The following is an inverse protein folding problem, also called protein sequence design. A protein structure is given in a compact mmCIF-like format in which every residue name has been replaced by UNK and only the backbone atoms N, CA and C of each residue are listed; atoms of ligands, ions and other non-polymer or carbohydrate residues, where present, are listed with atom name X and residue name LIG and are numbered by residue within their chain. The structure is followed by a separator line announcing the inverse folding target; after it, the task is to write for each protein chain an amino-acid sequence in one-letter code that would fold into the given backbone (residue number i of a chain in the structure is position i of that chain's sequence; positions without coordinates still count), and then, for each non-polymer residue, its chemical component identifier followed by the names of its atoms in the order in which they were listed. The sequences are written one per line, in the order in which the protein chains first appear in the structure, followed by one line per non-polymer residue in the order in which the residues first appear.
data_IF_831654613190
#
_entry.id   IF_831654613190
#
_cell.length_a   1.000
_cell.length_b   1.000
_cell.length_c   1.000
_cell.angle_alpha   90.00
_cell.angle_beta   90.00
_cell.angle_gamma   90.00
#
_symmetry.space_group_name_H-M   'P 1'
#
loop_
_entity.id
_entity.type
_entity.pdbx_description
1 polymer ?
#
# COMPACT_ATOMS: atom_id res chain seq x y z
N UNK A 1 -21.76 6.71 -74.45
CA UNK A 1 -21.52 6.66 -73.14
C UNK A 1 -22.26 7.21 -71.91
N UNK A 2 -23.00 6.92 -71.68
CA UNK A 2 -24.33 7.59 -70.91
C UNK A 2 -23.72 8.00 -69.65
N UNK A 3 -24.30 9.23 -68.98
CA UNK A 3 -24.24 9.54 -67.76
C UNK A 3 -25.52 9.26 -66.88
N UNK A 4 -25.71 8.12 -65.72
CA UNK A 4 -27.00 7.77 -64.95
C UNK A 4 -26.89 8.95 -63.90
N UNK A 5 -28.11 9.36 -64.10
CA UNK A 5 -28.89 10.30 -63.76
C UNK A 5 -29.87 9.81 -62.25
N UNK A 6 -29.83 10.36 -61.18
CA UNK A 6 -30.11 10.31 -60.17
C UNK A 6 -31.32 10.48 -59.86
N UNK A 7 -32.14 9.63 -59.52
CA UNK A 7 -33.52 9.29 -59.10
C UNK A 7 -33.79 8.88 -57.57
N UNK A 8 -34.53 10.02 -57.00
CA UNK A 8 -34.85 9.98 -55.58
C UNK A 8 -35.67 9.28 -55.09
N UNK A 9 -35.30 8.26 -54.08
CA UNK A 9 -35.63 7.50 -53.15
C UNK A 9 -35.73 7.75 -51.69
N UNK A 10 -37.13 8.70 -51.63
CA UNK A 10 -36.91 9.21 -50.02
C UNK A 10 -37.48 8.27 -49.55
N UNK A 11 -36.31 7.14 -48.64
CA UNK A 11 -36.66 6.22 -47.59
C UNK A 11 -36.80 7.34 -46.20
N UNK A 12 -38.08 7.26 -46.11
CA UNK A 12 -38.16 7.45 -44.79
C UNK A 12 -37.46 7.10 -43.39
N UNK A 13 -36.56 7.51 -43.29
CA UNK A 13 -35.83 7.47 -41.84
C UNK A 13 -37.25 7.64 -40.37
N UNK A 14 -37.75 6.23 -39.66
CA UNK A 14 -38.25 6.35 -38.99
C UNK A 14 -37.60 7.02 -37.54
N UNK A 15 -38.19 8.08 -37.14
CA UNK A 15 -37.34 9.40 -36.53
C UNK A 15 -37.87 8.86 -34.53
N UNK A 16 -37.76 8.05 -34.55
CA UNK A 16 -38.84 7.07 -33.50
C UNK A 16 -37.79 7.11 -32.16
N UNK A 17 -36.32 7.35 -31.66
CA UNK A 17 -35.61 6.80 -31.05
C UNK A 17 -35.17 8.26 -30.14
N UNK A 18 -34.82 9.30 -30.48
CA UNK A 18 -34.77 10.40 -29.51
C UNK A 18 -35.68 11.59 -29.12
N UNK A 19 -36.27 11.37 -27.72
CA UNK A 19 -37.37 12.73 -28.11
C UNK A 19 -36.36 13.92 -27.83
N UNK A 20 -36.56 14.90 -28.90
CA UNK A 20 -35.68 16.28 -28.28
C UNK A 20 -36.65 17.43 -27.40
N UNK A 21 -36.68 17.83 -26.40
CA UNK A 21 -36.89 18.36 -25.85
C UNK A 21 -36.90 20.02 -26.24
N UNK A 22 -38.04 20.84 -26.51
CA UNK A 22 -38.01 22.34 -26.74
C UNK A 22 -37.15 22.71 -25.33
N UNK A 23 -36.46 24.10 -25.94
CA UNK A 23 -35.99 25.06 -24.20
C UNK A 23 -36.85 25.30 -23.41
N UNK A 24 -37.75 25.52 -23.34
CA UNK A 24 -39.03 25.98 -22.29
C UNK A 24 -39.69 24.65 -21.94
N UNK A 25 -39.41 23.33 -22.27
CA UNK A 25 -39.50 22.38 -21.86
C UNK A 25 -38.50 21.71 -20.71
N UNK A 26 -36.91 21.99 -21.59
CA UNK A 26 -36.27 21.76 -20.58
C UNK A 26 -36.20 22.55 -19.61
N UNK A 27 -36.76 23.50 -19.59
CA UNK A 27 -36.51 24.44 -18.39
C UNK A 27 -37.50 24.28 -17.72
N UNK A 28 -39.07 24.28 -18.25
CA UNK A 28 -39.71 23.27 -17.05
C UNK A 28 -39.26 22.14 -16.33
N UNK A 29 -38.93 21.28 -17.01
CA UNK A 29 -38.25 19.91 -16.09
C UNK A 29 -37.24 20.13 -15.35
N UNK A 30 -36.48 20.94 -15.90
CA UNK A 30 -35.30 21.47 -14.78
C UNK A 30 -35.85 22.20 -13.13
N UNK A 31 -36.45 23.40 -13.41
CA UNK A 31 -37.61 24.22 -12.22
C UNK A 31 -38.07 22.82 -11.30
N UNK A 32 -38.56 22.07 -12.19
CA UNK A 32 -39.45 20.46 -11.59
C UNK A 32 -38.58 19.50 -10.64
N UNK A 33 -37.27 19.39 -11.35
CA UNK A 33 -36.01 18.78 -10.65
C UNK A 33 -35.63 19.39 -9.59
N UNK A 34 -35.48 20.94 -9.63
CA UNK A 34 -35.14 20.99 -8.42
C UNK A 34 -35.94 21.40 -6.92
N UNK A 35 -37.44 20.91 -7.23
CA UNK A 35 -37.86 20.92 -6.10
C UNK A 35 -38.28 18.98 -5.78
N UNK A 36 -38.41 18.74 -6.81
CA UNK A 36 -38.52 16.76 -6.81
C UNK A 36 -37.40 16.13 -7.53
N UNK A 37 -36.56 15.79 -7.52
CA UNK A 37 -35.70 15.00 -8.01
C UNK A 37 -35.50 13.62 -8.48
N UNK A 38 -36.53 12.59 -7.88
CA UNK A 38 -37.11 11.84 -8.27
C UNK A 38 -39.00 11.68 -7.77
N UNK A 39 -39.78 12.14 -8.73
CA UNK A 39 -40.96 12.33 -8.83
C UNK A 39 -41.27 10.63 -8.89
N UNK A 40 -42.60 10.75 -7.95
CA UNK A 40 -43.13 9.30 -8.35
C UNK A 40 -44.05 9.36 -9.44
N UNK A 41 -44.45 8.03 -9.55
CA UNK A 41 -45.20 7.63 -10.56
C UNK A 41 -46.72 8.56 -10.84
N UNK A 42 -47.27 8.77 -9.74
CA UNK A 42 -48.38 9.96 -9.27
C UNK A 42 -48.20 10.91 -9.66
N UNK A 43 -47.27 11.54 -9.27
CA UNK A 43 -46.36 12.79 -9.56
C UNK A 43 -46.03 13.29 -10.72
N UNK A 44 -45.60 11.99 -11.89
CA UNK A 44 -45.63 12.33 -13.26
C UNK A 44 -46.56 12.52 -14.03
N UNK A 45 -47.51 12.07 -13.28
CA UNK A 45 -48.74 12.00 -14.05
C UNK A 45 -50.07 13.40 -14.17
N UNK A 46 -49.02 13.60 -12.86
CA UNK A 46 -49.83 15.30 -12.24
C UNK A 46 -49.19 16.32 -12.90
N UNK A 47 -48.13 16.16 -13.22
CA UNK A 47 -46.98 17.16 -13.73
C UNK A 47 -47.53 17.62 -15.17
N UNK A 48 -47.61 16.17 -15.96
CA UNK A 48 -48.06 16.62 -17.53
C UNK A 48 -50.04 17.57 -17.58
N UNK A 49 -50.42 16.86 -15.82
CA UNK A 49 -51.35 17.90 -15.85
C UNK A 49 -51.54 19.41 -15.80
N UNK A 50 -50.53 19.80 -14.59
CA UNK A 50 -50.16 20.78 -14.30
C UNK A 50 -49.48 22.05 -15.20
N UNK A 51 -48.84 20.97 -16.12
CA UNK A 51 -47.73 21.99 -17.04
C UNK A 51 -47.93 21.22 -18.56
N UNK A 52 -48.94 22.12 -18.86
CA UNK A 52 -49.09 21.98 -20.83
C UNK A 52 -48.42 22.04 -21.19
N UNK A 53 -47.08 22.81 -20.99
CA UNK A 53 -46.10 22.41 -22.38
C UNK A 53 -45.24 21.22 -21.89
N UNK A 54 -45.57 20.27 -21.03
CA UNK A 54 -45.41 19.00 -21.01
C UNK A 54 -46.19 18.01 -21.31
N UNK A 55 -47.66 18.66 -21.91
CA UNK A 55 -49.04 17.90 -22.13
C UNK A 55 -48.81 16.93 -22.80
N UNK A 56 -47.66 16.89 -24.20
CA UNK A 56 -47.01 16.35 -25.17
C UNK A 56 -46.15 15.35 -24.68
N UNK A 57 -45.65 14.53 -23.52
CA UNK A 57 -44.45 14.27 -23.32
C UNK A 57 -45.10 13.13 -22.50
N UNK A 58 -44.77 11.80 -22.85
CA UNK A 58 -44.80 10.58 -22.19
C UNK A 58 -44.50 10.42 -20.62
N UNK A 59 -44.91 9.92 -19.40
CA UNK A 59 -44.93 9.77 -18.61
C UNK A 59 -43.65 9.35 -18.10
N UNK A 60 -43.56 7.78 -19.60
CA UNK A 60 -41.72 7.22 -19.46
C UNK A 60 -40.99 8.28 -19.72
N UNK A 61 -41.31 9.07 -20.89
CA UNK A 61 -40.14 10.26 -21.02
C UNK A 61 -39.35 11.27 -20.09
N UNK A 62 -40.54 11.31 -18.85
CA UNK A 62 -40.81 12.39 -18.16
C UNK A 62 -39.17 11.62 -16.93
N UNK A 63 -39.84 10.30 -17.00
CA UNK A 63 -39.03 9.07 -15.91
C UNK A 63 -37.32 9.01 -16.62
N UNK A 64 -37.35 9.21 -17.50
CA UNK A 64 -35.94 8.99 -18.59
C UNK A 64 -35.08 10.27 -18.01
N UNK A 65 -36.11 11.32 -18.39
CA UNK A 65 -35.49 12.69 -18.28
C UNK A 65 -34.56 13.01 -16.75
N UNK A 66 -35.65 12.60 -16.09
CA UNK A 66 -35.15 12.66 -14.37
C UNK A 66 -33.68 12.01 -14.05
N UNK A 67 -34.26 10.46 -14.86
CA UNK A 67 -32.76 9.51 -14.20
C UNK A 67 -31.58 9.81 -15.10
N UNK A 68 -31.49 10.49 -16.28
CA UNK A 68 -30.59 10.89 -16.89
C UNK A 68 -30.00 12.09 -16.59
N UNK A 69 -31.06 13.01 -16.07
CA UNK A 69 -30.37 14.44 -15.33
C UNK A 69 -29.44 13.95 -13.89
N UNK A 70 -30.22 13.08 -13.15
CA UNK A 70 -29.15 12.85 -12.23
C UNK A 70 -27.95 12.16 -12.34
N UNK A 71 -28.41 11.06 -13.50
CA UNK A 71 -26.92 10.88 -14.19
C UNK A 71 -25.58 11.58 -14.51
N UNK A 72 -25.48 12.56 -15.18
CA UNK A 72 -25.64 13.90 -15.69
C UNK A 72 -24.68 15.00 -14.31
N UNK A 73 -25.84 14.98 -13.14
CA UNK A 73 -25.24 15.53 -12.29
C UNK A 73 -24.45 14.70 -11.55
N UNK A 74 -24.71 13.82 -11.51
CA UNK A 74 -23.76 12.64 -10.79
C UNK A 74 -22.33 12.83 -11.41
N UNK A 75 -22.24 12.80 -12.85
CA UNK A 75 -21.03 12.53 -13.85
C UNK A 75 -20.22 14.03 -13.77
N UNK A 76 -21.30 15.17 -13.18
CA UNK A 76 -20.83 16.39 -13.54
C UNK A 76 -19.95 16.77 -12.04
N UNK A 77 -20.41 16.43 -10.88
CA UNK A 77 -19.62 16.73 -9.03
C UNK A 77 -18.43 15.46 -9.56
N UNK A 78 -18.50 14.47 -10.19
CA UNK A 78 -17.50 13.38 -10.08
C UNK A 78 -16.25 13.99 -11.12
N UNK A 79 -16.59 14.91 -12.34
CA UNK A 79 -15.54 15.37 -13.32
C UNK A 79 -14.90 16.33 -12.20
N UNK A 80 -15.61 17.27 -11.42
CA UNK A 80 -15.21 18.87 -11.09
C UNK A 80 -14.10 17.97 -9.47
N UNK A 81 -14.59 16.81 -9.03
CA UNK A 81 -13.84 16.31 -8.04
C UNK A 81 -12.41 15.91 -8.88
N UNK A 82 -12.70 15.01 -9.50
CA UNK A 82 -11.30 14.59 -10.59
C UNK A 82 -10.13 15.71 -11.02
N UNK A 83 -11.27 16.70 -11.42
CA UNK A 83 -10.24 17.95 -11.79
C UNK A 83 -9.63 18.60 -10.53
N UNK A 84 -10.17 18.34 -9.39
CA UNK A 84 -9.66 19.13 -8.06
C UNK A 84 -8.37 18.31 -7.88
N UNK A 85 -8.38 17.43 -7.86
CA UNK A 85 -7.60 15.96 -7.63
C UNK A 85 -6.43 16.20 -7.94
N UNK A 86 -6.86 16.64 -9.50
CA UNK A 86 -5.55 16.28 -10.48
C UNK A 86 -4.76 17.68 -10.60
N UNK A 87 -5.47 18.66 -10.25
CA UNK A 87 -4.56 19.92 -10.14
C UNK A 87 -4.16 19.88 -8.96
N UNK A 88 -4.23 18.94 -7.93
CA UNK A 88 -3.35 19.19 -6.71
C UNK A 88 -2.13 17.82 -6.79
N UNK A 89 -2.57 17.33 -7.60
CA UNK A 89 -1.67 16.22 -7.83
C UNK A 89 -0.57 16.71 -9.05
N UNK A 90 -1.09 17.68 -10.14
CA UNK A 90 0.17 18.32 -11.05
C UNK A 90 0.80 19.31 -9.96
N UNK A 91 0.44 19.43 -8.87
CA UNK A 91 1.09 21.18 -8.08
C UNK A 91 2.40 20.67 -7.36
N UNK A 92 1.53 18.95 -6.69
CA UNK A 92 2.70 18.09 -6.14
C UNK A 92 3.98 17.61 -7.54
N UNK A 93 3.68 17.24 -7.87
CA UNK A 93 4.15 16.40 -9.46
C UNK A 93 5.11 17.61 -9.54
N UNK A 94 5.04 19.13 -10.12
CA UNK A 94 5.60 20.35 -9.90
C UNK A 94 6.95 19.88 -8.85
N UNK A 95 6.42 19.75 -7.23
CA UNK A 95 7.22 20.22 -6.42
C UNK A 95 8.44 18.92 -6.36
N UNK A 96 8.05 17.78 -6.78
CA UNK A 96 8.66 16.66 -6.42
C UNK A 96 9.50 16.78 -7.94
N UNK A 97 9.38 17.18 -9.06
CA UNK A 97 10.17 17.95 -10.15
C UNK A 97 11.57 19.03 -9.78
N UNK A 98 11.08 20.00 -8.80
CA UNK A 98 11.92 21.46 -8.25
C UNK A 98 13.08 20.63 -6.79
N UNK A 99 12.62 19.47 -6.10
CA UNK A 99 13.23 18.69 -5.45
C UNK A 99 14.25 17.76 -6.21
N UNK A 100 13.69 17.07 -7.16
CA UNK A 100 14.29 16.65 -7.92
C UNK A 100 15.73 16.92 -8.16
N UNK A 101 15.27 18.22 -8.91
CA UNK A 101 16.38 18.80 -9.71
C UNK A 101 17.40 19.39 -8.88
N UNK A 102 16.71 19.43 -7.12
CA UNK A 102 17.63 19.91 -5.96
C UNK A 102 18.63 18.98 -5.91
N UNK A 103 17.80 17.92 -5.50
CA UNK A 103 19.04 16.74 -5.07
C UNK A 103 19.87 16.18 -6.11
N UNK A 104 19.64 16.11 -7.39
CA UNK A 104 20.73 16.59 -8.70
C UNK A 104 21.98 17.38 -8.53
N UNK A 105 21.30 18.50 -8.17
CA UNK A 105 22.44 19.38 -8.00
C UNK A 105 23.52 18.87 -6.43
N UNK A 106 22.99 18.63 -5.71
CA UNK A 106 24.04 18.33 -4.72
C UNK A 106 24.53 16.62 -4.79
N UNK A 107 24.24 15.80 -5.39
CA UNK A 107 24.51 14.50 -5.60
C UNK A 107 25.94 14.88 -6.38
N UNK A 108 25.51 16.40 -7.83
CA UNK A 108 26.72 16.78 -8.72
C UNK A 108 27.69 17.63 -7.87
N UNK A 109 27.45 18.32 -7.26
CA UNK A 109 28.29 18.96 -6.18
C UNK A 109 28.76 18.34 -5.10
N UNK A 110 28.68 16.79 -4.57
CA UNK A 110 29.12 16.25 -3.63
C UNK A 110 30.19 14.61 -4.63
N UNK A 111 29.51 14.39 -6.06
CA UNK A 111 30.54 14.13 -6.71
C UNK A 111 32.12 15.29 -7.42
N UNK A 112 31.82 15.87 -7.32
CA UNK A 112 32.55 17.46 -7.47
C UNK A 112 33.70 16.94 -6.43
N UNK A 113 33.11 17.50 -5.19
CA UNK A 113 34.08 17.47 -3.80
C UNK A 113 34.96 16.38 -4.15
N UNK A 114 34.03 15.18 -3.71
CA UNK A 114 34.37 13.60 -4.01
C UNK A 114 36.03 13.13 -5.00
N UNK A 115 35.59 14.25 -6.17
CA UNK A 115 36.42 14.04 -7.00
C UNK A 115 37.88 14.84 -7.13
N UNK A 116 37.97 16.23 -6.18
CA UNK A 116 38.64 16.91 -6.02
C UNK A 116 39.63 16.26 -4.68
N UNK A 117 38.49 16.13 -3.87
CA UNK A 117 39.23 15.30 -2.53
C UNK A 117 40.26 13.88 -3.00
N UNK A 118 39.65 13.31 -3.92
CA UNK A 118 40.46 12.21 -3.99
C UNK A 118 41.81 12.22 -4.50
N UNK A 119 41.72 13.39 -6.16
CA UNK A 119 43.04 14.63 -6.72
C UNK A 119 44.07 14.61 -5.95
N UNK A 120 43.32 15.18 -4.50
CA UNK A 120 44.45 16.04 -3.25
C UNK A 120 45.20 14.69 -2.81
N UNK A 121 44.37 13.66 -2.52
CA UNK A 121 45.11 12.25 -1.94
C UNK A 121 45.76 12.18 -2.36
N UNK A 122 45.89 11.69 -3.68
CA UNK A 122 47.07 11.09 -4.80
C UNK A 122 47.49 11.95 -4.78
N UNK A 123 47.91 13.82 -5.11
CA UNK A 123 48.95 14.18 -5.21
C UNK A 123 49.97 14.53 -4.06
N UNK A 124 49.33 14.12 -2.73
CA UNK A 124 50.35 14.28 -0.98
C UNK A 124 50.66 13.21 -1.29
N UNK A 125 50.41 11.92 -1.93
CA UNK A 125 50.98 10.80 -1.32
C UNK A 125 52.34 10.32 -2.35
N UNK A 126 52.50 11.62 -3.59
CA UNK A 126 53.70 11.83 -4.44
C UNK A 126 55.39 12.96 -3.24
N UNK A 127 54.52 13.87 -2.51
CA UNK A 127 55.13 14.83 -1.51
C UNK A 127 55.66 14.55 -0.78
N UNK A 128 55.03 13.60 0.28
CA UNK A 128 55.95 13.15 1.53
C UNK A 128 56.38 11.93 1.46
N UNK A 129 57.49 11.33 0.93
CA UNK A 129 58.32 10.58 1.17
C UNK A 129 59.20 11.15 2.76
N UNK A 130 58.78 11.40 3.78
CA UNK A 130 59.42 11.57 5.28
C UNK A 130 58.92 11.51 6.29
N UNK A 131 59.08 10.86 7.49
CA UNK A 131 59.06 11.53 8.63
C UNK A 131 57.49 11.49 9.12
N UNK A 132 57.01 10.42 10.21
CA UNK A 132 56.88 10.30 11.55
C UNK A 132 55.67 11.39 12.42
N UNK A 133 54.85 10.87 12.87
CA UNK A 133 54.27 11.35 14.21
C UNK A 133 52.57 11.58 14.07
N UNK A 134 51.92 10.88 15.05
CA UNK A 134 50.60 10.94 15.34
C UNK A 134 49.87 12.46 15.17
N UNK A 135 48.90 12.50 14.44
CA UNK A 135 47.94 13.94 14.61
C UNK A 135 46.56 13.11 15.07
N UNK A 136 46.18 13.78 16.34
CA UNK A 136 44.38 13.50 16.90
C UNK A 136 43.73 14.48 15.92
N UNK A 137 42.97 14.10 15.38
CA UNK A 137 41.60 15.00 14.89
C UNK A 137 40.38 14.40 16.29
N UNK A 138 40.56 15.54 17.00
CA UNK A 138 39.22 15.72 17.69
C UNK A 138 37.67 15.63 16.71
N UNK A 139 37.26 14.34 16.95
CA UNK A 139 35.91 14.39 16.15
C UNK A 139 35.13 14.55 17.92
N UNK A 140 34.31 15.87 17.92
CA UNK A 140 33.26 15.84 19.28
C UNK A 140 32.23 15.23 19.21
N UNK A 141 32.60 14.07 20.14
CA UNK A 141 31.15 13.44 21.32
C UNK A 141 30.70 14.10 22.14
N UNK A 142 29.86 14.64 21.51
CA UNK A 142 28.82 15.41 22.63
C UNK A 142 28.38 13.95 23.48
N UNK A 143 29.00 14.29 24.48
CA UNK A 143 28.91 13.81 25.67
C UNK A 143 26.98 13.53 25.62
N UNK A 144 26.82 12.54 25.69
CA UNK A 144 25.11 12.59 26.25
C UNK A 144 25.09 11.79 27.92
N UNK A 145 25.11 12.65 28.73
CA UNK A 145 24.68 12.12 29.60
C UNK A 145 23.74 11.34 30.18
N UNK A 146 24.03 9.82 30.77
CA UNK A 146 23.36 8.88 31.36
C UNK A 146 21.90 9.10 31.84
N UNK A 147 21.07 9.94 31.07
CA UNK A 147 19.61 9.43 32.12
C UNK A 147 18.94 8.27 31.87
N UNK A 148 18.69 7.48 32.73
CA UNK A 148 18.19 6.49 32.97
C UNK A 148 17.96 5.17 31.53
N UNK A 149 18.35 4.14 32.52
CA UNK A 149 18.70 3.15 31.76
C UNK A 149 16.90 2.92 31.12
N UNK A 150 16.90 2.11 29.96
CA UNK A 150 15.72 2.02 29.83
C UNK A 150 15.07 0.46 30.29
N UNK A 151 13.67 0.27 30.89
CA UNK A 151 12.98 -0.43 31.57
C UNK A 151 13.21 -1.98 31.04
N UNK A 152 13.90 -2.36 31.50
CA UNK A 152 14.28 -3.68 31.03
C UNK A 152 12.88 -4.24 31.09
N UNK A 153 12.13 -4.87 29.97
CA UNK A 153 11.25 -6.05 30.23
C UNK A 153 11.17 -7.35 30.38
N UNK A 154 10.37 -7.70 31.75
CA UNK A 154 10.99 -8.73 32.07
C UNK A 154 10.42 -10.31 31.11
N UNK A 155 11.34 -11.37 31.14
CA UNK A 155 11.01 -12.17 29.51
C UNK A 155 9.64 -12.83 30.09
N UNK A 156 8.95 -12.98 31.60
CA UNK A 156 7.27 -12.88 31.46
C UNK A 156 6.65 -12.08 31.07
N UNK A 157 6.73 -10.99 31.42
CA UNK A 157 6.21 -9.69 30.60
C UNK A 157 6.47 -9.99 29.02
N UNK A 158 7.45 -9.66 28.46
CA UNK A 158 7.44 -9.77 26.81
C UNK A 158 6.77 -11.39 26.47
N UNK A 159 6.68 -12.47 27.13
CA UNK A 159 5.89 -13.33 26.96
C UNK A 159 4.25 -13.27 26.71
N UNK A 160 3.76 -12.26 27.83
CA UNK A 160 2.19 -12.11 28.56
C UNK A 160 2.12 -11.18 27.20
N UNK A 161 2.99 -10.32 26.61
CA UNK A 161 2.79 -9.47 24.85
C UNK A 161 2.58 -10.55 24.19
N UNK A 162 3.68 -11.47 23.49
CA UNK A 162 4.02 -12.30 22.98
C UNK A 162 2.34 -12.88 22.89
N UNK A 163 2.10 -13.36 23.55
CA UNK A 163 0.51 -14.36 23.78
C UNK A 163 -0.55 -13.68 23.66
N UNK A 164 -1.08 -12.29 24.19
CA UNK A 164 -1.65 -11.33 24.01
C UNK A 164 -1.67 -10.84 21.94
N UNK A 165 -0.74 -10.79 21.68
CA UNK A 165 -0.44 -10.40 20.30
C UNK A 165 -0.77 -11.90 19.36
N UNK A 166 -0.58 -12.89 19.88
CA UNK A 166 -1.25 -14.02 19.17
C UNK A 166 -2.39 -14.40 19.09
N UNK A 167 -3.15 -13.99 20.43
CA UNK A 167 -4.39 -14.02 20.22
C UNK A 167 -5.16 -13.09 19.35
N UNK A 168 -4.93 -11.86 19.52
CA UNK A 168 -5.49 -10.62 18.80
C UNK A 168 -5.18 -11.14 17.08
N UNK A 169 -4.12 -11.57 16.83
CA UNK A 169 -3.68 -11.79 15.18
C UNK A 169 -4.31 -12.76 14.99
N UNK A 170 -4.42 -14.26 15.15
CA UNK A 170 -5.44 -15.14 15.19
C UNK A 170 -7.03 -14.77 15.05
N UNK A 171 -7.73 -14.05 15.97
CA UNK A 171 -8.88 -13.42 15.93
C UNK A 171 -8.95 -12.51 14.16
N UNK A 172 -8.04 -11.75 14.05
CA UNK A 172 -8.11 -10.78 12.82
C UNK A 172 -7.86 -11.87 11.38
N UNK A 173 -6.91 -12.93 11.29
CA UNK A 173 -6.35 -13.99 10.88
C UNK A 173 -7.61 -15.10 10.18
N UNK A 174 -8.75 -15.30 11.19
CA UNK A 174 -9.66 -15.89 11.01
C UNK A 174 -10.82 -15.37 10.45
N UNK A 175 -10.64 -14.09 10.72
CA UNK A 175 -11.50 -13.18 10.48
C UNK A 175 -12.73 -12.65 11.13
N UNK A 176 -12.61 -12.65 12.55
CA UNK A 176 -13.67 -12.95 13.79
C UNK A 176 -13.43 -11.29 14.20
N UNK A 177 -12.67 -10.57 14.18
CA UNK A 177 -12.43 -9.47 14.98
C UNK A 177 -12.34 -8.36 13.46
N UNK A 178 -12.49 -8.20 12.71
CA UNK A 178 -12.30 -7.29 11.99
C UNK A 178 -13.49 -6.78 10.90
N UNK A 179 -13.96 -5.66 10.18
CA UNK A 179 -14.82 -6.26 8.98
C UNK A 179 -13.88 -6.04 7.99
N UNK A 180 -13.89 -7.37 7.21
CA UNK A 180 -13.23 -7.39 6.17
C UNK A 180 -13.81 -7.50 4.68
N UNK A 181 -13.39 -5.94 4.02
CA UNK A 181 -13.97 -5.62 2.29
C UNK A 181 -13.55 -6.44 1.61
N UNK A 182 -13.61 -7.39 0.58
CA UNK A 182 -12.96 -8.08 -0.73
C UNK A 182 -12.46 -6.36 -1.10
N UNK A 183 -11.02 -6.96 -1.53
CA UNK A 183 -10.51 -5.80 -2.54
C UNK A 183 -10.76 -5.37 -4.03
N UNK A 184 -11.29 -3.93 -4.14
CA UNK A 184 -11.88 -3.99 -5.48
C UNK A 184 -10.87 -4.50 -6.65
N UNK A 185 -11.70 -5.36 -7.65
CA UNK A 185 -10.83 -5.29 -9.30
C UNK A 185 -10.23 -6.50 -8.88
N UNK A 186 -10.19 -7.68 -7.35
CA UNK A 186 -9.85 -9.16 -7.98
C UNK A 186 -10.52 -9.88 -8.81
N UNK A 187 -9.83 -10.29 -9.33
CA UNK A 187 -10.35 -11.35 -10.74
C UNK A 187 -10.20 -12.93 -9.81
N UNK A 188 -11.46 -13.21 -9.84
CA UNK A 188 -11.22 -15.12 -9.43
C UNK A 188 -11.26 -15.84 -10.85
N UNK A 189 -10.49 -16.42 -10.29
CA UNK A 189 -9.65 -17.88 -11.55
C UNK A 189 -8.28 -18.63 -10.63
N UNK A 190 -7.85 -19.48 -11.47
CA UNK A 190 -6.33 -20.32 -11.41
C UNK A 190 -5.16 -19.10 -10.88
N UNK A 191 -5.01 -18.61 -11.88
CA UNK A 191 -4.06 -17.22 -11.70
C UNK A 191 -4.33 -16.37 -10.82
N UNK A 192 -5.14 -16.05 -9.81
CA UNK A 192 -6.05 -15.58 -8.66
C UNK A 192 -4.67 -15.68 -7.66
N UNK A 193 -3.59 -14.69 -7.10
CA UNK A 193 -2.93 -14.38 -5.85
C UNK A 193 -2.91 -14.81 -4.97
N UNK A 194 -4.54 -14.97 -4.38
CA UNK A 194 -5.10 -15.47 -3.14
C UNK A 194 -6.75 -14.57 -3.19
N UNK A 195 -7.32 -14.62 -2.15
CA UNK A 195 -8.85 -13.57 -1.59
C UNK A 195 -7.55 -12.89 -0.98
N UNK A 196 -7.97 -11.16 -1.32
CA UNK A 196 -6.97 -9.96 -0.43
C UNK A 196 -8.23 -9.21 -0.10
N UNK A 197 -8.29 -9.40 0.80
CA UNK A 197 -9.30 -8.32 2.12
C UNK A 197 -8.74 -6.74 2.37
N UNK A 198 -9.46 -6.26 2.81
CA UNK A 198 -8.88 -4.70 3.23
C UNK A 198 -10.23 -3.97 4.87
N UNK A 199 -9.64 -3.73 5.57
CA UNK A 199 -10.59 -3.06 6.55
C UNK A 199 -10.99 -1.83 6.25
N UNK A 200 -12.23 -1.49 6.01
CA UNK A 200 -13.28 -0.02 6.37
C UNK A 200 -13.29 0.19 7.65
N UNK A 201 -12.90 1.55 7.68
CA UNK A 201 -12.88 2.18 9.22
C UNK A 201 -12.23 1.30 10.48
N UNK A 202 -11.06 0.53 10.41
CA UNK A 202 -10.45 0.49 11.45
C UNK A 202 -9.60 1.57 12.09
N UNK A 203 -9.11 1.45 13.43
CA UNK A 203 -8.09 2.29 13.99
C UNK A 203 -6.60 1.84 12.93
N UNK A 204 -6.07 3.21 11.87
CA UNK A 204 -4.78 3.12 11.09
C UNK A 204 -5.26 2.10 10.02
N UNK A 205 -4.57 1.28 9.21
CA UNK A 205 -4.69 0.67 7.55
C UNK A 205 -4.80 -0.87 7.93
N UNK A 206 -5.53 -1.79 7.84
CA UNK A 206 -5.33 -3.01 7.52
C UNK A 206 -5.75 -4.13 6.09
N UNK A 207 -5.20 -5.16 6.02
CA UNK A 207 -4.97 -5.85 4.88
C UNK A 207 -5.16 -7.08 5.72
N UNK A 208 -5.72 -7.79 4.88
CA UNK A 208 -5.86 -9.61 5.52
C UNK A 208 -5.26 -10.25 3.59
N UNK A 209 -4.82 -11.11 3.55
CA UNK A 209 -4.88 -12.35 2.54
C UNK A 209 -4.67 -13.69 2.79
N UNK A 210 -5.25 -14.42 2.04
CA UNK A 210 -5.27 -16.19 1.85
C UNK A 210 -5.00 -16.74 0.80
N UNK A 211 -3.95 -17.67 0.59
CA UNK A 211 -3.29 -18.48 -0.50
C UNK A 211 -2.59 -19.50 -0.48
N UNK A 212 -2.92 -20.13 -1.13
CA UNK A 212 -2.00 -21.49 -0.99
C UNK A 212 -0.64 -21.33 -1.75
N UNK A 213 0.16 -22.30 -1.02
CA UNK A 213 1.75 -21.91 -2.03
C UNK A 213 1.94 -23.47 -1.41
N UNK A 214 2.94 -24.06 -2.82
CA UNK A 214 3.94 -25.67 -2.44
C UNK A 214 5.02 -25.20 -2.15
N UNK A 215 4.93 -24.78 -0.77
CA UNK A 215 6.50 -24.41 0.09
C UNK A 215 6.01 -25.39 1.54
N UNK A 216 6.65 -25.37 2.09
CA UNK A 216 6.23 -26.26 3.64
C UNK A 216 6.52 -25.05 4.65
N UNK A 217 6.09 -25.22 5.89
CA UNK A 217 5.50 -24.46 6.81
C UNK A 217 6.58 -23.23 6.82
N UNK A 218 7.78 -23.86 7.52
CA UNK A 218 8.93 -23.34 8.07
C UNK A 218 9.80 -22.62 6.86
N UNK A 219 9.75 -23.25 5.89
CA UNK A 219 10.46 -22.53 4.28
C UNK A 219 10.11 -21.44 4.65
N UNK A 220 8.32 -21.54 4.52
CA UNK A 220 7.50 -19.95 4.24
C UNK A 220 7.80 -19.14 5.28
N UNK A 221 7.94 -19.12 6.61
CA UNK A 221 8.30 -18.39 7.69
C UNK A 221 9.59 -17.71 7.53
N UNK A 222 10.78 -18.56 7.02
CA UNK A 222 12.18 -17.83 6.91
C UNK A 222 11.75 -16.73 5.90
N UNK A 223 11.10 -17.42 4.69
CA UNK A 223 11.22 -16.28 3.70
C UNK A 223 10.58 -14.82 3.89
N UNK A 224 9.69 -14.97 4.73
CA UNK A 224 8.56 -13.98 4.89
C UNK A 224 9.09 -13.36 6.03
N UNK A 225 9.91 -13.75 6.63
CA UNK A 225 10.91 -13.08 8.18
C UNK A 225 11.94 -12.32 7.69
N UNK A 226 12.73 -12.86 6.19
CA UNK A 226 13.76 -11.99 5.62
C UNK A 226 12.59 -11.01 4.78
N UNK A 227 11.87 -10.14 5.62
CA UNK A 227 11.43 -9.14 4.65
C UNK A 227 12.19 -8.21 3.69
N UNK A 228 13.35 -7.87 3.86
CA UNK A 228 14.38 -6.79 2.68
C UNK A 228 14.07 -7.56 1.43
N UNK A 229 14.10 -8.91 1.55
CA UNK A 229 14.84 -10.02 0.30
C UNK A 229 13.35 -9.70 -0.46
N UNK A 230 11.71 -9.04 0.05
CA UNK A 230 10.94 -8.88 -1.09
C UNK A 230 10.05 -7.56 -0.75
N UNK A 231 10.03 -7.40 0.74
CA UNK A 231 9.58 -6.05 0.51
C UNK A 231 9.88 -4.82 0.54
N UNK A 232 9.74 -3.95 -0.92
CA UNK A 232 10.42 -3.49 -1.31
C UNK A 232 10.77 -2.42 -0.59
N UNK A 233 9.91 -1.90 0.03
CA UNK A 233 9.83 -0.38 1.02
C UNK A 233 10.55 -1.00 2.10
N UNK A 234 10.96 -1.91 2.29
CA UNK A 234 11.66 -1.84 3.77
C UNK A 234 13.15 -1.91 3.48
N UNK A 235 13.69 -0.66 3.83
CA UNK A 235 14.96 -0.47 4.21
C UNK A 235 15.64 -1.05 4.76
N UNK A 236 15.89 -1.73 6.46
CA UNK A 236 16.00 -2.31 6.93
C UNK A 236 15.33 -3.28 8.05
N UNK A 237 16.21 -4.29 8.58
CA UNK A 237 15.09 -5.33 9.95
C UNK A 237 16.79 -5.50 10.95
N UNK A 238 16.56 -5.07 11.68
CA UNK A 238 17.48 -5.57 12.76
C UNK A 238 16.95 -6.41 14.09
N UNK A 239 17.63 -7.76 14.13
CA UNK A 239 17.06 -8.52 15.24
C UNK A 239 17.93 -8.11 16.52
N UNK A 240 17.29 -7.88 17.50
CA UNK A 240 18.46 -6.85 18.57
C UNK A 240 18.52 -8.04 20.01
N UNK A 241 17.49 -9.17 19.76
CA UNK A 241 17.53 -9.87 21.38
C UNK A 241 16.37 -11.07 20.35
N UNK A 242 16.80 -12.33 21.07
CA UNK A 242 16.23 -13.35 20.64
C UNK A 242 16.02 -14.15 22.29
N UNK A 243 14.83 -14.60 22.19
CA UNK A 243 14.36 -15.41 24.11
C UNK A 243 13.76 -16.66 23.44
N UNK A 244 14.23 -17.67 23.68
CA UNK A 244 13.68 -18.94 23.72
C UNK A 244 12.08 -19.06 24.69
N UNK A 245 10.58 -19.29 24.13
CA UNK A 245 10.01 -19.62 25.27
C UNK A 245 9.67 -21.40 26.02
N UNK A 246 9.16 -21.08 26.98
CA UNK A 246 9.22 -22.56 27.19
C UNK A 246 7.88 -23.57 26.69
N UNK A 247 7.35 -23.12 25.77
CA UNK A 247 6.47 -23.51 25.19
C UNK A 247 7.01 -23.72 23.96
N UNK A 248 7.77 -23.56 23.54
CA UNK A 248 9.40 -24.42 22.49
C UNK A 248 8.84 -23.02 21.02
N UNK A 249 8.48 -22.09 21.70
CA UNK A 249 8.03 -20.56 20.80
C UNK A 249 9.36 -19.93 20.82
N UNK A 250 9.68 -18.98 19.74
CA UNK A 250 10.54 -17.60 20.24
C UNK A 250 9.93 -16.13 19.97
N UNK A 251 10.84 -15.69 20.97
CA UNK A 251 10.43 -14.00 20.95
C UNK A 251 11.59 -13.63 20.51
N UNK A 252 11.59 -12.66 19.59
CA UNK A 252 12.64 -11.76 18.61
C UNK A 252 12.86 -10.02 18.83
N UNK A 253 13.26 -8.98 19.34
CA UNK A 253 13.07 -8.11 19.78
C UNK A 253 13.53 -7.41 18.40
N UNK A 254 12.85 -6.63 17.56
CA UNK A 254 13.39 -6.18 16.18
C UNK A 254 13.04 -5.12 15.80
N UNK A 255 13.95 -3.93 15.42
CA UNK A 255 13.96 -2.74 15.21
C UNK A 255 13.81 -2.87 13.06
N UNK A 256 12.67 -2.13 12.93
CA UNK A 256 12.52 -1.95 11.72
C UNK A 256 12.55 -0.73 10.75
N UNK A 257 12.88 -0.64 9.52
CA UNK A 257 12.88 0.57 9.23
C UNK A 257 12.12 0.63 7.85
N UNK A 258 11.15 1.73 7.40
CA UNK A 258 10.80 1.68 6.09
C UNK A 258 10.95 2.75 5.62
N UNK A 259 11.24 2.97 4.02
CA UNK A 259 11.55 3.92 3.09
C UNK A 259 10.02 4.94 3.15
N UNK A 260 9.97 6.31 3.27
CA UNK A 260 9.41 6.98 2.77
C UNK A 260 8.67 6.70 1.51
N UNK A 261 7.09 6.74 1.25
CA UNK A 261 6.65 6.47 -0.51
C UNK A 261 7.21 7.94 -0.96
N UNK A 262 7.49 8.66 -0.53
CA UNK A 262 7.93 10.48 -1.62
C UNK A 262 9.19 10.84 -0.32
N UNK A 263 9.59 11.68 -1.21
CA UNK A 263 11.04 12.72 -0.95
C UNK A 263 10.07 13.65 0.21
N UNK A 264 8.95 13.53 0.09
CA UNK A 264 8.25 14.90 0.86
C UNK A 264 7.78 14.79 2.62
N UNK A 265 8.08 13.45 2.50
CA UNK A 265 7.69 12.81 3.92
C UNK A 265 8.92 12.24 5.04
N UNK A 266 8.86 12.14 5.87
CA UNK A 266 9.78 11.28 6.24
C UNK A 266 9.58 9.91 6.61
N UNK A 267 10.92 8.85 6.41
CA UNK A 267 10.67 7.59 6.47
C UNK A 267 9.83 6.85 7.98
N UNK A 268 9.73 5.75 8.38
CA UNK A 268 8.74 5.43 9.15
C UNK A 268 10.03 4.66 9.76
N UNK A 269 9.87 3.95 11.17
CA UNK A 269 10.70 3.10 12.01
C UNK A 269 9.56 2.15 13.05
N UNK A 270 9.88 1.43 12.90
CA UNK A 270 9.21 -0.01 14.07
C UNK A 270 10.28 -0.08 14.96
N UNK A 271 9.61 -0.80 16.51
CA UNK A 271 10.15 -0.81 17.69
C UNK A 271 9.39 -2.66 17.74
N UNK A 272 9.73 -3.71 17.16
CA UNK A 272 8.93 -4.83 17.22
C UNK A 272 9.16 -6.22 18.01
N UNK A 273 8.34 -6.40 18.74
CA UNK A 273 7.83 -7.80 19.20
C UNK A 273 7.30 -9.04 17.84
N UNK A 274 8.29 -9.82 17.98
CA UNK A 274 8.14 -10.82 17.13
C UNK A 274 7.47 -12.01 17.47
N UNK A 275 6.77 -12.36 17.42
CA UNK A 275 6.57 -14.30 18.47
C UNK A 275 6.70 -15.13 17.22
N UNK A 276 7.34 -16.25 17.31
CA UNK A 276 7.43 -17.53 16.31
C UNK A 276 6.87 -19.04 17.33
N UNK A 277 5.82 -19.37 16.68
CA UNK A 277 5.39 -20.77 17.84
C UNK A 277 4.47 -21.48 16.68
N UNK A 278 4.82 -22.75 17.34
CA UNK A 278 4.29 -23.88 16.40
C UNK A 278 2.76 -24.51 17.39
N UNK A 279 1.33 -24.15 16.93
CA UNK A 279 0.48 -24.53 16.97
C UNK A 279 0.12 -26.47 17.41
N UNK A 280 -0.94 -26.75 18.13
CA UNK A 280 -1.31 -28.50 18.33
C UNK A 280 -1.73 -29.05 17.19
N UNK A 281 -1.67 -27.86 16.17
CA UNK A 281 -2.39 -28.53 14.68
C UNK A 281 -1.33 -28.75 13.88
N UNK A 282 0.24 -28.72 14.37
CA UNK A 282 1.04 -28.40 13.21
C UNK A 282 0.59 -26.91 12.53
N UNK A 283 -0.02 -26.43 12.42
CA UNK A 283 0.29 -24.91 12.05
C UNK A 283 1.18 -24.05 12.74
N UNK A 284 2.38 -23.07 11.69
CA UNK A 284 3.12 -22.26 12.02
C UNK A 284 2.44 -20.54 12.38
N UNK A 285 2.74 -19.93 13.42
CA UNK A 285 2.22 -19.20 13.45
C UNK A 285 3.93 -18.04 13.52
N UNK A 286 4.28 -16.59 13.31
CA UNK A 286 4.52 -15.55 12.86
C UNK A 286 3.96 -14.32 13.37
N UNK A 287 3.66 -13.90 14.61
CA UNK A 287 2.46 -13.00 14.76
C UNK A 287 3.99 -11.59 15.50
N UNK A 288 3.54 -10.04 14.85
CA UNK A 288 4.05 -9.33 15.45
C UNK A 288 3.35 -8.14 15.69
N UNK A 289 4.03 -7.35 16.73
CA UNK A 289 3.42 -6.25 17.90
C UNK A 289 4.15 -5.40 17.71
N UNK A 290 4.18 -3.70 17.26
CA UNK A 290 5.11 -2.83 18.23
C UNK A 290 4.97 -2.64 19.52
N UNK A 291 6.03 -2.08 20.28
CA UNK A 291 6.26 -2.39 21.72
C UNK A 291 5.50 -0.91 22.61
N UNK A 292 5.59 0.14 21.15
CA UNK A 292 5.13 1.07 22.04
C UNK A 292 3.88 1.46 22.37
N UNK A 293 3.56 1.59 23.23
CA UNK A 293 2.44 1.79 24.04
C UNK A 293 1.98 0.56 25.40
N UNK A 294 2.77 -0.24 25.25
CA UNK A 294 2.74 -1.56 26.00
C UNK A 294 3.53 -0.87 27.57
N UNK A 295 2.22 -0.94 28.55
CA UNK A 295 2.88 -0.54 30.04
C UNK A 295 4.00 -1.49 30.14
N UNK A 296 4.34 -2.11 29.93
CA UNK A 296 5.82 -3.06 30.21
C UNK A 296 6.62 -3.48 29.05
N UNK A 297 6.35 -2.57 27.85
CA UNK A 297 7.41 -3.36 26.81
C UNK A 297 8.61 -2.40 26.67
N UNK A 298 9.64 -2.83 26.58
CA UNK A 298 11.22 -1.98 26.26
C UNK A 298 10.75 -1.32 25.53
N UNK A 299 11.43 0.64 26.18
CA UNK A 299 11.56 1.47 25.13
C UNK A 299 12.49 1.73 24.45
N UNK A 300 12.38 2.34 23.29
CA UNK A 300 13.07 2.64 21.97
C UNK A 300 13.01 4.09 21.86
N UNK A 301 13.83 5.49 21.90
CA UNK A 301 14.16 6.18 22.01
C UNK A 301 13.60 6.58 20.30
N UNK A 302 12.65 8.14 20.14
CA UNK A 302 12.76 8.32 18.75
C UNK A 302 14.24 8.43 17.88
N UNK A 303 14.44 8.60 16.56
CA UNK A 303 15.54 8.42 15.89
C UNK A 303 15.42 9.13 15.19
N UNK A 304 16.25 9.82 14.94
CA UNK A 304 16.49 11.27 14.05
C UNK A 304 15.93 11.14 12.38
N UNK A 305 15.07 11.68 11.80
CA UNK A 305 14.56 11.85 10.41
C UNK A 305 13.91 10.73 10.09
N UNK A 306 13.22 9.73 11.15
CA UNK A 306 12.17 8.95 11.29
C UNK A 306 10.73 9.56 12.00
N UNK A 307 9.66 9.01 11.41
CA UNK A 307 8.35 9.10 12.55
C UNK A 307 8.39 7.45 12.58
N UNK A 308 8.29 7.21 14.14
CA UNK A 308 8.08 5.58 15.01
C UNK A 308 6.06 5.70 14.56
N UNK A 309 6.47 4.49 13.69
CA UNK A 309 4.68 3.64 12.97
C UNK A 309 4.54 2.91 14.43
N UNK A 310 3.30 2.70 13.95
CA UNK A 310 3.02 1.47 14.94
C UNK A 310 1.84 0.25 14.60
N UNK A 311 3.04 -0.73 14.35
CA UNK A 311 2.59 -1.89 14.30
C UNK A 311 1.15 -2.72 14.93
N UNK A 312 0.11 -2.93 14.66
CA UNK A 312 -0.97 -3.56 15.51
C UNK A 312 -0.82 -5.14 15.33
N UNK A 313 -1.66 -5.97 16.11
CA UNK A 313 -1.03 -7.38 15.97
C UNK A 313 -1.02 -7.36 14.83
N UNK A 314 -0.06 -7.97 13.70
CA UNK A 314 0.05 -8.55 12.44
C UNK A 314 0.88 -9.88 12.35
N UNK A 315 0.65 -10.57 10.88
CA UNK A 315 1.89 -11.24 11.12
C UNK A 315 1.31 -12.53 10.02
N UNK A 316 1.61 -13.86 10.12
CA UNK A 316 1.49 -15.37 9.30
C UNK A 316 1.08 -15.99 10.05
N UNK A 317 0.18 -16.90 9.51
CA UNK A 317 -0.64 -17.74 9.96
C UNK A 317 -0.65 -19.15 8.84
N UNK A 318 0.52 -20.27 9.11
CA UNK A 318 0.96 -21.10 7.92
C UNK A 318 0.33 -22.45 8.76
N UNK A 319 -0.36 -23.17 7.56
CA UNK A 319 -1.25 -24.30 8.11
C UNK A 319 -0.41 -25.65 6.93
N UNK A 320 -0.05 -26.39 7.15
CA UNK A 320 0.41 -27.24 6.42
C UNK A 320 -1.02 -27.81 5.90
N UNK A 321 -0.67 -28.27 4.32
CA UNK A 321 -1.87 -29.08 3.43
C UNK A 321 -1.92 -30.19 3.35
N UNK A 322 -2.55 -31.19 3.48
CA UNK A 322 -2.41 -32.94 2.87
C UNK A 322 -2.27 -32.42 1.08
N UNK A 323 -0.92 -32.96 0.71
CA UNK A 323 -0.83 -33.45 -0.54
C UNK A 323 0.72 -31.65 -0.91
N UNK A 324 0.90 -31.57 0.21
CA UNK A 324 2.23 -30.92 0.09
C UNK A 324 1.99 -29.57 0.17
N UNK A 325 2.45 -28.52 0.88
CA UNK A 325 2.48 -27.29 0.84
C UNK A 325 2.02 -26.48 1.86
N UNK A 326 1.28 -25.22 2.06
CA UNK A 326 0.78 -24.28 2.87
C UNK A 326 -0.05 -23.73 2.80
N UNK A 327 -1.55 -23.24 3.45
CA UNK A 327 -2.21 -22.44 3.23
C UNK A 327 -1.91 -21.19 4.77
N UNK A 328 -2.08 -20.14 3.76
CA UNK A 328 -1.24 -19.15 3.98
C UNK A 328 -2.11 -17.65 4.51
N UNK A 329 -2.18 -17.38 6.10
CA UNK A 329 -3.17 -16.26 6.18
C UNK A 329 -1.81 -15.46 6.27
N UNK A 330 -2.65 -13.95 5.69
CA UNK A 330 -1.27 -13.04 6.52
C UNK A 330 -2.11 -11.76 6.49
N UNK A 331 -2.02 -11.09 7.86
CA UNK A 331 -2.64 -10.10 8.20
C UNK A 331 -1.53 -8.64 8.19
N UNK A 332 -1.68 -7.96 7.38
CA UNK A 332 -0.46 -6.73 7.71
C UNK A 332 -1.78 -5.56 8.32
N UNK A 333 -1.55 -4.87 9.58
CA UNK A 333 -2.07 -3.91 10.16
C UNK A 333 -1.26 -2.28 11.04
N UNK A 334 -1.19 -1.68 10.22
CA UNK A 334 -0.11 -0.66 10.95
C UNK A 334 -0.87 0.94 11.02
N UNK A 335 -0.65 1.48 12.02
CA UNK A 335 -1.16 2.85 12.13
C UNK A 335 0.49 3.81 11.33
N UNK A 336 0.30 4.41 10.32
CA UNK A 336 1.97 5.07 9.86
C UNK A 336 1.60 6.36 10.00
N UNK A 337 1.17 6.66 11.02
CA UNK A 337 1.57 8.11 11.76
C UNK A 337 0.72 9.48 10.66
N UNK A 338 -0.48 9.08 9.75
CA UNK A 338 -0.79 9.85 8.81
C UNK A 338 -0.94 11.31 8.70
N UNK A 339 -1.32 11.32 10.23
CA UNK A 339 -1.34 13.02 10.40
C UNK A 339 0.02 14.05 10.04
N UNK A 340 1.00 13.21 10.59
CA UNK A 340 2.91 13.62 10.29
C UNK A 340 2.92 14.22 9.26
N UNK A 341 2.18 13.70 8.08
CA UNK A 341 2.38 14.16 6.67
C UNK A 341 1.47 15.19 6.23
N UNK A 342 2.10 16.32 4.85
CA UNK A 342 1.17 16.69 4.24
C UNK A 342 -0.14 16.21 3.72
N UNK A 343 -1.00 16.78 4.37
CA UNK A 343 -2.91 16.20 4.02
C UNK A 343 -2.91 15.50 2.57
N UNK A 344 -2.17 16.44 1.15
CA UNK A 344 -2.31 15.66 -0.01
C UNK A 344 -1.38 14.24 -0.41
N UNK A 345 -0.17 13.58 0.98
CA UNK A 345 0.09 13.52 0.83
C UNK A 345 -0.52 11.84 2.14
N UNK A 346 -1.52 12.16 2.64
CA UNK A 346 -2.33 11.26 3.56
C UNK A 346 -3.01 10.21 2.94
N UNK A 347 -3.29 9.84 1.83
CA UNK A 347 -3.83 8.81 1.51
C UNK A 347 -2.69 7.08 0.65
N UNK A 348 -1.64 7.69 1.07
CA UNK A 348 -0.17 6.78 0.66
C UNK A 348 -0.39 6.17 2.16
N UNK A 349 -1.04 6.98 3.03
CA UNK A 349 -0.81 6.09 4.78
C UNK A 349 -1.93 5.42 4.95
N UNK A 350 -3.01 6.09 4.71
CA UNK A 350 -4.05 5.55 5.00
C UNK A 350 -4.49 5.10 4.25
N UNK A 351 -4.31 4.25 3.33
CA UNK A 351 -4.57 3.34 1.99
C UNK A 351 -5.14 2.10 2.22
N UNK A 352 -5.79 1.43 2.96
CA UNK A 352 -5.19 -0.30 3.21
C UNK A 352 -5.25 -0.83 1.82
N UNK A 353 -5.63 -0.23 0.71
CA UNK A 353 -5.64 -0.76 -0.55
C UNK A 353 -4.42 -0.53 -0.93
N UNK A 354 -3.55 0.57 -0.55
CA UNK A 354 -1.86 0.87 -0.96
C UNK A 354 -0.82 -0.10 -0.32
N UNK A 355 -1.16 -0.30 1.20
CA UNK A 355 -0.94 -1.03 2.09
C UNK A 355 -1.18 -2.33 1.74
N UNK A 356 -2.26 -3.24 1.41
CA UNK A 356 -2.12 -4.91 0.54
C UNK A 356 -1.52 -4.91 -0.46
N UNK A 357 -1.41 -3.60 -1.18
CA UNK A 357 -0.67 -3.87 -2.75
C UNK A 357 0.83 -4.31 -2.72
N UNK A 358 1.35 -3.24 -1.78
CA UNK A 358 3.00 -3.27 -1.44
C UNK A 358 3.80 -3.99 -0.65
N UNK A 359 2.59 -4.49 0.34
CA UNK A 359 2.84 -5.35 1.30
C UNK A 359 2.53 -6.89 1.00
N UNK A 360 0.81 -7.51 1.61
CA UNK A 360 0.36 -8.21 1.76
C UNK A 360 0.29 -8.96 0.67
N UNK A 361 0.09 -8.57 -0.56
CA UNK A 361 0.17 -9.21 -1.89
C UNK A 361 1.52 -9.35 -2.16
N UNK A 362 2.65 -8.53 -2.60
CA UNK A 362 3.93 -8.58 -2.66
C UNK A 362 4.39 -9.69 -1.93
N UNK A 363 4.03 -10.53 -0.65
CA UNK A 363 4.69 -11.33 0.21
C UNK A 363 3.75 -12.56 -0.57
N UNK A 364 2.59 -12.51 -0.66
CA UNK A 364 2.18 -13.69 -1.61
C UNK A 364 2.99 -14.17 -2.97
N UNK A 365 3.05 -12.79 -3.96
CA UNK A 365 3.41 -13.06 -5.22
C UNK A 365 5.18 -13.45 -4.88
N UNK A 366 5.74 -12.90 -4.24
CA UNK A 366 7.22 -13.90 -4.06
C UNK A 366 6.66 -15.33 -3.19
N UNK A 367 6.21 -15.74 -2.19
CA UNK A 367 6.30 -17.32 -1.87
C UNK A 367 5.71 -17.96 -3.51
N UNK A 368 4.93 -17.56 -4.09
CA UNK A 368 4.56 -18.29 -5.31
C UNK A 368 5.63 -18.17 -6.49
N UNK A 369 6.29 -17.66 -6.89
CA UNK A 369 7.41 -17.09 -7.31
C UNK A 369 8.51 -17.97 -6.92
N UNK A 370 8.75 -18.06 -5.62
CA UNK A 370 9.96 -19.58 -5.28
C UNK A 370 9.31 -20.45 -5.64
N UNK A 371 7.98 -21.06 -5.36
CA UNK A 371 7.28 -22.29 -5.15
C UNK A 371 7.61 -22.75 -6.38
N UNK A 372 7.22 -21.66 -7.63
CA UNK A 372 7.08 -21.89 -8.96
C UNK A 372 8.56 -22.24 -9.65
N UNK A 373 10.02 -21.66 -8.67
CA UNK A 373 11.09 -21.48 -9.34
C UNK A 373 11.62 -23.19 -8.71
N UNK A 374 11.37 -23.51 -7.72
CA UNK A 374 11.64 -24.82 -6.74
C UNK A 374 10.80 -26.08 -7.35
N UNK A 375 9.92 -26.18 -7.94
CA UNK A 375 9.22 -26.81 -9.41
C UNK A 375 9.64 -27.08 -10.33
N UNK A 376 10.48 -26.31 -10.69
CA UNK A 376 10.81 -25.84 -12.49
C UNK A 376 12.55 -25.98 -12.63
N UNK A 377 12.93 -26.71 -11.91
CA UNK A 377 14.63 -26.86 -11.61
C UNK A 377 14.92 -27.71 -12.41
N UNK A 378 14.06 -28.64 -13.33
CA UNK A 378 14.18 -29.03 -14.34
C UNK A 378 14.15 -29.02 -15.54
N UNK A 379 13.79 -27.79 -16.21
CA UNK A 379 13.57 -27.63 -17.64
C UNK A 379 13.40 -26.16 -17.79
N UNK A 380 14.83 -25.72 -18.58
CA UNK A 380 15.04 -24.71 -19.03
C UNK A 380 14.43 -24.08 -19.95
N UNK A 381 13.38 -22.55 -19.30
CA UNK A 381 12.62 -22.34 -20.78
C UNK A 381 13.22 -20.31 -20.60
N UNK A 382 13.29 -19.77 -21.58
CA UNK A 382 13.96 -18.98 -22.16
C UNK A 382 12.75 -17.96 -22.11
N UNK A 383 11.85 -17.89 -20.80
CA UNK A 383 10.70 -16.58 -21.11
C UNK A 383 11.15 -15.96 -19.98
N UNK A 384 11.45 -16.15 -18.93
CA UNK A 384 11.86 -15.84 -17.64
C UNK A 384 12.35 -14.70 -16.91
N UNK A 385 12.80 -13.55 -16.10
CA UNK A 385 14.02 -13.04 -15.87
C UNK A 385 14.93 -13.90 -14.90
N UNK A 386 15.91 -13.94 -14.79
CA UNK A 386 16.52 -15.32 -14.47
C UNK A 386 16.87 -14.48 -13.12
N UNK A 387 16.93 -15.31 -12.01
CA UNK A 387 16.96 -14.96 -10.38
C UNK A 387 18.56 -14.07 -10.14
N UNK A 388 19.52 -14.05 -11.02
CA UNK A 388 20.47 -13.18 -11.37
C UNK A 388 20.24 -11.57 -11.74
N UNK A 389 19.28 -11.68 -12.79
CA UNK A 389 18.43 -10.15 -12.94
C UNK A 389 17.44 -9.18 -12.81
N UNK A 390 16.95 -10.56 -11.22
CA UNK A 390 16.20 -9.93 -10.19
C UNK A 390 17.07 -9.78 -8.98
N UNK A 391 17.93 -10.35 -8.65
CA UNK A 391 18.94 -9.59 -7.94
C UNK A 391 19.82 -8.77 -8.09
N UNK A 392 20.24 -8.59 -9.41
CA UNK A 392 20.78 -7.04 -9.78
C UNK A 392 19.79 -6.04 -9.91
N UNK A 393 18.47 -6.26 -10.08
CA UNK A 393 17.20 -5.43 -10.29
C UNK A 393 16.82 -5.41 -8.72
N UNK A 394 16.70 -5.71 -7.64
CA UNK A 394 16.96 -5.70 -6.09
C UNK A 394 17.93 -4.57 -5.60
N UNK A 395 19.27 -5.55 -6.23
CA UNK A 395 20.17 -4.26 -5.94
C UNK A 395 20.61 -2.64 -6.74
N UNK A 396 20.12 -2.62 -7.52
CA UNK A 396 20.11 -1.18 -8.41
C UNK A 396 18.63 -0.46 -7.54
N UNK A 397 17.61 -1.15 -7.36
CA UNK A 397 16.73 -0.25 -7.04
C UNK A 397 16.99 0.28 -5.16
N UNK A 398 17.98 -0.60 -4.81
CA UNK A 398 18.91 -0.35 -3.54
C UNK A 398 19.70 0.64 -3.43
N UNK A 399 20.61 0.48 -4.68
CA UNK A 399 21.58 1.24 -5.02
C UNK A 399 21.47 2.92 -5.57
N UNK A 400 20.34 3.47 -5.59
CA UNK A 400 20.20 4.63 -6.30
C UNK A 400 18.99 5.46 -6.06
N UNK A 401 18.81 5.19 -4.39
CA UNK A 401 17.78 5.85 -3.28
C UNK A 401 18.17 6.26 -2.65
#
# INVERSE_FOLDING_TARGET
MMAMSCKDGKMAMDNGKYVRYTPEQVEALERLYHDCPKPSSIRRQQLIRECPILSNIEPKQIKVWFQNRRCREKQRKEASRLQAVNRKLTAMNKLLMEENDRLQKQVSQLVYENGYFRQHTQNTTLATKDTSCESVVTSGQHHLTPQHPPRDASPAGLLSIAEETLAEFLSKATGTAVEWVQMPGMKPGPDSIGIVAISHGCTGVAARACGLVGLEPTRVAEILKDRPSWFRDCRAVDVLNVLPTANGGTIELLYMQLYAPTTLAPARDFWLLRYTSVMEDGSLVVCERSLSNTQNGPSMPPVQNFVRGEMLPSGYLIRPCEGGGSIIHIVDHLNLEAWSVPEVLRPLYESSTVLAQKTTMAALRQLRQIAQEVSHSNVTNWGRRPAALRALSQRLSRGFQ
#
